data_IF_185312575743
#
_entry.id   IF_185312575743
#
_cell.length_a   1.000
_cell.length_b   1.000
_cell.length_c   1.000
_cell.angle_alpha   90.00
_cell.angle_beta   90.00
_cell.angle_gamma   90.00
#
_symmetry.space_group_name_H-M   'P 1'
#
loop_
_entity.id
_entity.type
_entity.pdbx_description
1 polymer ?
#
# COMPACT_ATOMS: atom_id res chain seq x y z
N UNK A 1 -1.69 -12.25 9.19
CA UNK A 1 -0.17 -11.60 8.29
C UNK A 1 -0.75 -10.26 8.29
N UNK A 2 0.25 -9.38 8.85
CA UNK A 2 0.01 -7.98 9.02
C UNK A 2 0.01 -7.29 7.66
N UNK A 3 -1.12 -6.55 7.29
CA UNK A 3 -1.53 -6.30 5.65
C UNK A 3 -1.47 -4.60 5.77
N UNK A 4 -0.52 -3.60 5.25
CA UNK A 4 -1.07 -2.62 5.08
C UNK A 4 -2.72 -2.01 4.34
N UNK A 5 -3.85 -1.53 4.46
CA UNK A 5 -4.66 -1.35 3.74
C UNK A 5 -5.48 -0.47 3.86
N UNK A 6 -6.27 -0.04 3.29
CA UNK A 6 -7.00 1.06 3.36
C UNK A 6 -8.37 1.43 3.90
N UNK A 7 -8.30 2.09 5.55
CA UNK A 7 -10.10 2.09 6.15
C UNK A 7 -10.29 3.13 5.45
N UNK A 8 -11.56 3.23 5.50
CA UNK A 8 -12.59 4.19 5.32
C UNK A 8 -12.53 5.12 6.21
N UNK A 9 -12.73 6.45 5.98
CA UNK A 9 -13.04 7.82 7.13
C UNK A 9 -13.99 8.27 5.90
N UNK A 10 -14.58 9.60 6.62
CA UNK A 10 -15.05 10.96 6.45
C UNK A 10 -16.80 10.49 6.13
N UNK A 11 -16.87 11.57 5.58
CA UNK A 11 -18.69 11.65 5.46
C UNK A 11 -18.86 10.68 3.91
N UNK A 12 -20.59 10.70 3.82
CA UNK A 12 -21.14 10.52 2.24
C UNK A 12 -20.31 11.24 1.00
N UNK A 13 -20.38 10.83 0.44
CA UNK A 13 -19.43 11.95 -1.01
C UNK A 13 -18.12 12.75 -0.42
N UNK A 14 -17.86 12.30 0.61
CA UNK A 14 -16.74 13.26 1.03
C UNK A 14 -15.50 12.15 1.54
N UNK A 15 -15.12 10.92 0.93
CA UNK A 15 -14.63 10.30 1.25
C UNK A 15 -13.00 10.14 1.83
N UNK A 16 -12.16 9.83 2.87
CA UNK A 16 -11.24 10.66 3.13
C UNK A 16 -10.67 8.39 3.47
N UNK A 17 -9.52 8.26 3.24
CA UNK A 17 -8.55 7.22 3.68
C UNK A 17 -7.86 7.33 4.65
N UNK A 18 -7.57 6.55 5.65
CA UNK A 18 -6.51 6.46 6.41
C UNK A 18 -5.82 5.11 5.88
N UNK A 19 -4.36 5.08 5.94
CA UNK A 19 -3.69 3.90 5.58
C UNK A 19 -3.16 3.33 6.81
N UNK A 20 -3.57 2.03 7.49
CA UNK A 20 -3.47 0.82 8.50
C UNK A 20 -2.84 0.25 8.14
N UNK A 21 -1.69 -0.53 9.20
CA UNK A 21 -1.67 -1.68 9.55
C UNK A 21 -2.33 -2.65 10.73
N UNK A 22 -3.10 -3.83 9.64
CA UNK A 22 -3.85 -4.76 10.60
C UNK A 22 -3.47 -6.04 10.17
N UNK A 23 -4.03 -7.24 10.81
CA UNK A 23 -3.94 -8.14 10.61
C UNK A 23 -5.00 -8.71 9.25
N UNK A 24 -4.43 -9.71 8.56
CA UNK A 24 -5.60 -9.63 7.64
C UNK A 24 -7.09 -10.10 7.63
N UNK A 25 -6.99 -11.00 9.07
CA UNK A 25 -7.94 -11.44 9.36
C UNK A 25 -9.42 -10.35 9.98
N UNK A 26 -9.32 -9.17 10.25
CA UNK A 26 -9.82 -8.38 10.82
C UNK A 26 -10.59 -7.37 9.82
N UNK A 27 -11.56 -7.55 10.19
CA UNK A 27 -12.82 -6.58 9.83
C UNK A 27 -12.39 -5.17 8.91
N UNK A 28 -12.69 -5.14 7.60
CA UNK A 28 -12.37 -3.48 6.99
C UNK A 28 -12.05 -2.43 8.31
N UNK A 29 -13.16 -1.86 9.05
CA UNK A 29 -12.86 -0.77 9.84
C UNK A 29 -12.55 -1.16 11.44
N UNK A 30 -12.54 -2.19 12.21
CA UNK A 30 -11.61 -2.95 12.82
C UNK A 30 -10.62 -1.88 13.42
N UNK A 31 -10.18 -2.34 14.35
CA UNK A 31 -9.14 -1.80 15.25
C UNK A 31 -7.85 -2.06 14.46
N UNK A 32 -6.54 -0.52 14.13
CA UNK A 32 -5.54 -0.93 13.67
C UNK A 32 -4.77 -1.14 14.65
N UNK A 33 -3.55 -1.86 13.95
CA UNK A 33 -2.38 -2.28 15.25
C UNK A 33 -1.68 -0.70 15.23
N UNK A 34 -1.72 -0.24 14.06
CA UNK A 34 -0.71 1.21 14.07
C UNK A 34 -1.67 2.11 12.78
N UNK A 35 -1.52 3.11 12.42
CA UNK A 35 -2.03 3.93 11.58
C UNK A 35 -0.81 4.90 11.13
N UNK A 36 -0.44 4.54 9.53
CA UNK A 36 0.97 4.84 8.95
C UNK A 36 0.70 5.94 7.86
N UNK A 37 -0.56 6.64 7.71
CA UNK A 37 -0.62 7.82 6.82
C UNK A 37 -1.97 7.71 6.36
N UNK A 38 -2.45 8.33 6.03
CA UNK A 38 -3.42 9.64 5.57
C UNK A 38 -3.53 9.92 3.61
N UNK A 39 -5.01 9.70 3.19
CA UNK A 39 -4.96 9.82 1.47
C UNK A 39 -6.23 10.19 1.35
N UNK A 40 -6.35 11.35 1.07
CA UNK A 40 -7.61 12.10 0.24
C UNK A 40 -7.64 12.37 -0.99
N UNK A 41 -8.32 11.41 -2.12
CA UNK A 41 -8.48 11.04 -2.91
C UNK A 41 -9.11 12.67 -3.87
N UNK A 42 -10.02 13.57 -3.09
CA UNK A 42 -10.40 14.20 -3.52
C UNK A 42 -9.73 15.41 -3.91
N UNK A 43 -8.90 15.31 -2.71
CA UNK A 43 -7.81 16.40 -2.86
C UNK A 43 -5.80 16.69 -3.34
N UNK A 44 -5.78 14.90 -3.64
CA UNK A 44 -4.90 14.50 -3.89
C UNK A 44 -4.29 14.18 -3.05
N UNK A 45 -4.34 15.04 -1.84
CA UNK A 45 -3.27 14.57 -0.60
C UNK A 45 -3.06 13.30 0.29
N UNK A 46 -1.74 13.24 0.11
CA UNK A 46 -1.33 12.27 0.65
C UNK A 46 0.03 12.75 1.75
N UNK A 47 -0.48 11.78 3.31
CA UNK A 47 0.76 12.36 4.21
C UNK A 47 0.95 10.77 4.82
N UNK A 48 2.50 10.64 4.75
CA UNK A 48 2.59 9.06 4.68
C UNK A 48 3.65 9.49 6.33
N UNK A 49 3.53 8.60 7.03
CA UNK A 49 4.82 8.42 8.44
C UNK A 49 5.65 7.40 7.51
N UNK A 50 6.99 8.07 6.68
CA UNK A 50 7.64 7.31 6.40
C UNK A 50 8.78 6.59 7.15
N UNK A 51 8.98 6.52 7.92
CA UNK A 51 8.92 5.46 8.97
C UNK A 51 8.99 4.35 9.64
N UNK A 52 7.07 4.40 10.21
CA UNK A 52 6.47 3.69 10.40
C UNK A 52 6.05 2.52 8.78
N UNK A 53 5.78 3.03 8.12
CA UNK A 53 5.99 2.39 6.41
C UNK A 53 6.85 1.31 6.43
N UNK A 54 8.42 2.45 6.66
CA UNK A 54 9.86 1.35 6.09
C UNK A 54 9.66 0.35 7.33
N UNK A 55 9.16 0.24 8.57
CA UNK A 55 9.39 -0.64 9.94
C UNK A 55 8.78 -1.53 9.44
N UNK A 56 7.20 -1.50 8.78
CA UNK A 56 6.58 -2.56 8.43
C UNK A 56 6.96 -3.25 7.00
N UNK A 57 7.34 -2.71 6.29
CA UNK A 57 7.79 -3.47 5.14
C UNK A 57 9.04 -3.97 5.41
N UNK A 58 9.79 -3.77 6.51
CA UNK A 58 11.45 -4.14 6.88
C UNK A 58 10.95 -5.95 7.95
N UNK A 59 9.56 -5.60 8.28
CA UNK A 59 9.09 -7.03 9.27
C UNK A 59 8.23 -7.82 8.30
N UNK A 60 8.66 -7.84 7.13
CA UNK A 60 7.51 -8.44 6.01
C UNK A 60 6.41 -8.25 5.65
N UNK A 61 5.70 -7.34 6.05
CA UNK A 61 4.27 -6.65 5.80
C UNK A 61 3.90 -6.71 3.98
N UNK A 62 3.15 -7.19 3.48
CA UNK A 62 2.60 -7.28 2.51
C UNK A 62 1.63 -6.09 2.14
N UNK A 63 2.04 -5.22 1.59
CA UNK A 63 1.02 -3.48 0.97
C UNK A 63 0.18 -4.31 0.13
N UNK A 64 -1.53 -3.80 0.03
CA UNK A 64 -2.12 -3.98 -1.13
C UNK A 64 -1.93 -3.44 -1.92
N UNK A 65 -2.61 -3.41 -3.74
CA UNK A 65 -1.61 -2.80 -4.73
C UNK A 65 -2.12 -0.92 -4.81
N UNK A 66 -3.45 -1.12 -4.31
CA UNK A 66 -3.56 0.59 -3.88
C UNK A 66 -2.90 1.08 -3.14
N UNK A 67 -2.39 0.84 -1.77
CA UNK A 67 -1.53 0.87 -0.99
C UNK A 67 0.06 1.17 -1.64
N UNK A 68 0.10 0.49 -2.58
CA UNK A 68 1.51 0.19 -3.57
C UNK A 68 1.78 1.46 -4.74
N UNK A 69 0.89 1.22 -5.13
CA UNK A 69 0.54 2.32 -6.04
C UNK A 69 0.83 4.44 -5.31
N UNK A 70 0.12 4.27 -4.24
CA UNK A 70 0.06 5.21 -2.85
C UNK A 70 1.92 5.48 -2.62
N UNK A 71 2.52 4.22 -2.21
CA UNK A 71 4.11 4.98 -2.02
C UNK A 71 4.72 4.77 -3.26
N UNK A 72 4.63 4.52 -4.29
CA UNK A 72 4.98 4.60 -5.55
C UNK A 72 4.92 5.90 -6.17
N UNK A 73 3.64 6.88 -6.00
CA UNK A 73 3.71 8.05 -6.43
C UNK A 73 4.10 9.40 -5.22
N UNK A 74 4.82 8.85 -4.26
CA UNK A 74 5.45 9.44 -2.88
C UNK A 74 6.70 9.16 -3.48
N UNK A 75 7.32 8.62 -3.86
CA UNK A 75 8.31 8.10 -4.33
C UNK A 75 9.28 7.53 -3.44
N UNK A 76 8.72 6.77 -2.21
CA UNK A 76 9.06 6.25 -0.80
C UNK A 76 10.32 5.12 -1.21
N UNK A 77 9.75 4.45 -2.55
CA UNK A 77 10.77 2.97 -2.66
C UNK A 77 12.17 3.26 -2.88
N UNK A 78 12.37 4.65 -3.89
CA UNK A 78 13.68 5.45 -4.35
C UNK A 78 14.55 5.29 -2.84
N UNK A 79 13.77 6.25 -2.14
CA UNK A 79 14.71 7.11 -0.96
C UNK A 79 15.00 6.17 -0.01
N UNK A 80 14.33 4.47 -0.22
CA UNK A 80 14.55 3.78 1.10
C UNK A 80 16.05 3.06 0.87
N UNK A 81 16.44 2.79 -0.89
CA UNK A 81 16.88 1.67 -1.25
C UNK A 81 16.12 0.18 -0.93
N UNK A 82 15.45 0.34 -0.71
CA UNK A 82 14.53 -1.31 -0.87
C UNK A 82 14.29 -1.34 -2.85
N UNK A 83 15.34 -1.90 -3.24
CA UNK A 83 15.04 -2.68 -4.49
C UNK A 83 13.49 -3.37 -4.82
N UNK A 84 12.13 -2.75 -5.14
CA UNK A 84 10.94 -3.47 -5.50
C UNK A 84 11.16 -3.98 -6.77
N UNK A 85 12.41 -3.61 -7.46
CA UNK A 85 12.72 -3.69 -8.69
C UNK A 85 12.33 -5.84 -8.72
N UNK A 86 13.05 -6.09 -7.17
CA UNK A 86 13.94 -7.89 -8.06
C UNK A 86 12.23 -8.73 -7.93
N UNK A 87 11.35 -8.65 -7.55
CA UNK A 87 10.19 -9.00 -7.78
C UNK A 87 9.25 -9.28 -8.69
N UNK A 88 9.27 -8.20 -10.21
CA UNK A 88 8.50 -7.69 -11.10
C UNK A 88 8.96 -8.46 -12.11
N UNK A 89 10.03 -8.47 -12.06
CA UNK A 89 11.14 -8.88 -12.86
C UNK A 89 10.88 -10.67 -13.20
N UNK A 90 10.25 -10.93 -12.04
CA UNK A 90 10.85 -12.92 -11.86
C UNK A 90 9.61 -12.83 -12.27
N UNK A 91 8.01 -12.32 -12.17
CA UNK A 91 7.01 -13.00 -12.48
C UNK A 91 6.43 -12.46 -13.96
N UNK A 92 7.43 -11.50 -14.72
CA UNK A 92 6.92 -11.76 -15.93
C UNK A 92 8.24 -12.17 -16.88
N UNK A 93 8.78 -13.06 -16.43
CA UNK A 93 9.89 -13.86 -16.74
C UNK A 93 9.61 -15.25 -16.90
N UNK A 94 8.01 -15.72 -15.94
CA UNK A 94 7.89 -17.06 -15.66
C UNK A 94 6.51 -17.58 -16.54
N UNK A 95 5.89 -16.37 -17.27
CA UNK A 95 4.73 -16.21 -17.75
C UNK A 95 5.08 -15.40 -19.10
N UNK A 96 5.83 -16.09 -19.97
CA UNK A 96 5.95 -15.78 -21.43
C UNK A 96 4.52 -14.73 -22.44
N UNK A 97 5.10 -14.37 -23.15
CA UNK A 97 4.20 -13.76 -24.10
C UNK A 97 2.84 -14.61 -24.15
N UNK A 98 1.80 -14.86 -23.97
CA UNK A 98 0.92 -15.66 -23.56
C UNK A 98 -0.68 -15.07 -23.66
N UNK A 99 -0.60 -13.66 -24.06
CA UNK A 99 -1.99 -12.61 -23.96
C UNK A 99 -1.63 -11.82 -25.28
N UNK A 100 -1.10 -12.11 -26.80
CA UNK A 100 -1.22 -11.57 -27.51
C UNK A 100 -2.39 -12.54 -28.43
N UNK A 101 -3.76 -12.46 -28.67
CA UNK A 101 -4.90 -12.80 -29.40
C UNK A 101 -6.31 -12.27 -28.77
N UNK A 102 -6.57 -11.51 -30.17
CA UNK A 102 -8.00 -10.55 -29.44
C UNK A 102 -8.08 -10.07 -28.89
#
# INVERSE_FOLDING_TARGET
MVKPRLKRYGKKQRVTYRIIAIDSQSRREGEAIREVGFYNPRKGQTQLDLFAIIALLKEGAQSTETVRGILKRAKLPEQVGINLQLKIEFEENLMGPAYSSF
#
